data_IF_674998957108
#
_entry.id   IF_674998957108
#
_cell.length_a   1.000
_cell.length_b   1.000
_cell.length_c   1.000
_cell.angle_alpha   90.00
_cell.angle_beta   90.00
_cell.angle_gamma   90.00
#
_symmetry.space_group_name_H-M   'P 1'
#
loop_
_entity.id
_entity.type
_entity.pdbx_description
1 polymer ?
#
# COMPACT_ATOMS: atom_id res chain seq x y z
N UNK A 1 5.63 -11.90 -11.04
CA UNK A 1 5.47 -10.71 -10.49
C UNK A 1 6.34 -9.75 -10.63
N UNK A 2 5.97 -8.45 -11.60
CA UNK A 2 6.89 -7.82 -11.99
C UNK A 2 7.15 -6.44 -10.69
N UNK A 3 8.66 -6.36 -11.22
CA UNK A 3 9.76 -5.33 -10.35
C UNK A 3 8.60 -3.99 -10.38
N UNK A 4 8.83 -3.37 -9.39
CA UNK A 4 8.51 -1.75 -9.72
C UNK A 4 9.77 -1.09 -8.58
N UNK A 5 10.49 -0.24 -9.23
CA UNK A 5 10.84 0.68 -8.61
C UNK A 5 10.01 1.95 -7.57
N UNK A 6 10.67 1.82 -6.18
CA UNK A 6 10.30 2.51 -5.25
C UNK A 6 11.29 3.61 -5.10
N UNK A 7 10.70 4.87 -5.25
CA UNK A 7 11.85 6.10 -4.15
C UNK A 7 11.69 6.21 -2.89
N UNK A 8 13.03 6.35 -2.60
CA UNK A 8 12.74 6.58 -1.16
C UNK A 8 13.06 8.10 -0.35
N UNK A 9 12.99 8.96 0.47
CA UNK A 9 13.01 10.00 1.25
C UNK A 9 13.31 9.77 2.41
N UNK A 10 14.34 10.40 2.94
CA UNK A 10 14.81 10.70 4.11
C UNK A 10 13.93 11.15 5.31
N UNK A 11 13.76 10.39 6.30
CA UNK A 11 12.86 10.65 7.50
C UNK A 11 13.04 12.06 7.75
N UNK A 12 11.96 12.89 7.43
CA UNK A 12 11.60 14.19 7.94
C UNK A 12 12.20 14.24 9.88
N UNK A 13 12.10 15.60 10.10
CA UNK A 13 12.52 15.75 12.05
C UNK A 13 11.72 15.05 12.83
N UNK A 14 10.15 15.38 12.42
CA UNK A 14 9.25 14.42 13.18
C UNK A 14 9.02 12.93 13.12
N UNK A 15 9.28 12.68 12.31
CA UNK A 15 9.82 10.86 11.55
C UNK A 15 10.88 10.15 12.85
N UNK A 16 11.91 11.12 12.22
CA UNK A 16 13.43 10.51 13.04
C UNK A 16 13.40 10.57 14.70
N UNK A 17 12.19 11.71 15.11
CA UNK A 17 12.12 11.49 16.79
C UNK A 17 11.54 10.51 16.91
N UNK A 18 10.84 10.07 16.01
CA UNK A 18 9.84 8.48 16.44
C UNK A 18 10.35 7.56 15.77
N UNK A 19 11.44 7.45 15.56
CA UNK A 19 11.89 5.86 14.70
C UNK A 19 13.52 6.17 14.19
N UNK A 20 13.81 7.05 14.70
CA UNK A 20 15.42 7.44 14.79
C UNK A 20 15.79 7.98 13.19
N UNK A 21 16.91 7.72 12.86
CA UNK A 21 17.22 7.85 10.82
C UNK A 21 16.31 6.60 10.15
N UNK A 22 15.83 6.69 9.53
CA UNK A 22 15.38 6.04 8.58
C UNK A 22 14.78 6.64 7.52
N UNK A 23 14.57 5.82 6.31
CA UNK A 23 14.39 5.66 4.81
C UNK A 23 12.54 5.58 5.17
N UNK A 24 11.89 6.88 4.28
CA UNK A 24 10.09 6.63 4.19
C UNK A 24 10.24 6.12 2.87
N UNK A 25 9.60 5.58 2.53
CA UNK A 25 8.86 5.19 1.07
C UNK A 25 7.76 6.65 0.11
N UNK A 26 8.16 6.78 -0.77
CA UNK A 26 7.05 7.39 -1.45
C UNK A 26 6.20 6.47 -1.98
N UNK A 27 5.21 6.88 -1.30
CA UNK A 27 3.74 5.83 -2.19
C UNK A 27 2.61 6.43 -2.83
N UNK A 28 2.50 6.67 -3.81
CA UNK A 28 1.05 7.01 -4.53
C UNK A 28 -0.06 6.48 -4.22
N UNK A 29 -1.28 7.09 -3.93
CA UNK A 29 -2.95 6.57 -3.48
C UNK A 29 -2.77 5.54 -4.39
N UNK A 30 -2.75 5.55 -5.77
CA UNK A 30 -2.75 4.01 -6.54
C UNK A 30 -1.96 3.09 -6.17
N UNK A 31 -0.98 3.29 -5.49
CA UNK A 31 0.07 2.44 -5.49
C UNK A 31 -0.24 1.61 -3.94
N UNK A 32 -0.61 2.22 -3.22
CA UNK A 32 -1.55 2.25 -1.76
C UNK A 32 -3.04 1.26 -1.95
N UNK A 33 -3.27 1.32 -3.19
CA UNK A 33 -5.17 1.32 -3.26
C UNK A 33 -4.53 -0.39 -4.27
N UNK A 34 -3.58 -0.44 -5.17
CA UNK A 34 -3.43 -1.89 -5.90
C UNK A 34 -2.23 -2.85 -4.15
N UNK A 35 -1.72 -2.75 -3.58
CA UNK A 35 -1.75 -2.79 -1.88
C UNK A 35 -2.89 -3.45 -1.12
N UNK A 36 -3.82 -3.28 -1.29
CA UNK A 36 -5.31 -3.31 -1.19
C UNK A 36 -5.35 -2.46 0.15
N UNK A 37 -4.81 -1.28 0.07
CA UNK A 37 -5.73 -0.40 1.07
C UNK A 37 -7.02 0.24 0.54
N UNK A 38 -7.85 0.59 1.26
CA UNK A 38 -9.13 0.98 1.28
C UNK A 38 -9.18 2.55 1.07
N UNK A 39 -8.69 3.35 -0.29
CA UNK A 39 -8.82 4.60 -0.14
C UNK A 39 -9.89 5.61 0.08
N UNK A 40 -10.90 4.85 -0.07
CA UNK A 40 -12.63 5.49 -0.37
C UNK A 40 -12.71 5.55 1.57
N UNK A 41 -11.91 5.34 2.54
CA UNK A 41 -12.01 5.51 4.07
C UNK A 41 -11.18 6.64 4.56
N UNK A 42 -10.41 6.92 3.60
CA UNK A 42 -9.18 8.25 3.96
C UNK A 42 -9.77 9.20 3.19
N UNK A 43 -10.50 10.23 3.16
CA UNK A 43 -10.53 11.99 2.05
C UNK A 43 -9.49 12.10 2.24
N UNK A 44 -8.50 12.50 2.86
CA UNK A 44 -6.97 13.33 2.19
C UNK A 44 -6.35 11.87 1.32
N UNK A 45 -6.49 10.79 1.43
CA UNK A 45 -5.63 10.16 0.14
C UNK A 45 -6.70 9.97 -0.81
N UNK A 46 -8.04 10.18 -0.82
CA UNK A 46 -9.03 10.19 -2.39
C UNK A 46 -8.51 11.53 -2.76
N UNK A 47 -8.44 12.80 -2.12
CA UNK A 47 -8.36 14.15 -2.78
C UNK A 47 -6.59 14.19 -3.14
N UNK A 48 -5.63 13.60 -2.76
CA UNK A 48 -4.17 13.39 -2.84
C UNK A 48 -4.22 13.12 -4.72
N UNK A 49 -3.38 13.85 -5.47
CA UNK A 49 -3.16 13.54 -6.51
C UNK A 49 -2.57 12.01 -6.68
N UNK A 50 -3.37 11.66 -8.11
CA UNK A 50 -3.37 9.79 -8.14
C UNK A 50 -1.56 9.82 -7.84
N UNK A 51 -0.60 10.41 -8.57
CA UNK A 51 0.69 9.85 -8.56
C UNK A 51 1.50 10.47 -7.39
N UNK A 52 1.45 11.47 -6.65
CA UNK A 52 1.89 11.83 -5.71
C UNK A 52 1.82 11.17 -4.32
N UNK A 53 3.54 11.83 -4.20
CA UNK A 53 4.01 10.81 -2.63
C UNK A 53 2.65 11.09 -1.50
N UNK A 54 2.32 10.15 -0.87
CA UNK A 54 1.23 10.60 0.37
C UNK A 54 1.68 10.22 1.65
N UNK A 55 1.72 11.09 2.65
CA UNK A 55 2.04 10.95 3.61
C UNK A 55 1.02 9.61 4.76
N UNK A 56 1.02 8.31 4.36
CA UNK A 56 0.01 7.73 4.98
C UNK A 56 0.09 7.19 5.87
N UNK A 57 1.49 7.04 6.74
CA UNK A 57 1.59 6.87 8.30
C UNK A 57 1.03 8.31 9.01
N UNK A 58 0.60 8.95 8.54
CA UNK A 58 0.00 10.10 9.35
C UNK A 58 -1.93 10.08 8.91
N UNK A 59 -1.61 10.02 7.95
CA UNK A 59 -3.15 9.52 6.87
C UNK A 59 -3.83 8.22 7.72
N UNK A 60 -3.20 7.19 7.93
CA UNK A 60 -3.60 6.06 8.34
C UNK A 60 -2.97 5.93 9.73
N UNK A 61 -4.71 5.61 10.58
CA UNK A 61 -3.86 5.46 12.57
C UNK A 61 -3.31 4.35 12.10
N UNK A 62 -2.08 4.17 12.96
CA UNK A 62 -1.24 2.83 13.22
C UNK A 62 -0.73 2.03 12.30
N UNK A 63 -0.64 2.68 10.29
CA UNK A 63 0.08 2.29 9.42
C UNK A 63 1.41 2.43 9.97
N UNK A 64 2.43 2.13 9.49
CA UNK A 64 3.82 2.66 9.40
C UNK A 64 5.10 2.11 8.87
N UNK A 65 6.22 2.30 8.63
CA UNK A 65 7.04 1.92 7.40
C UNK A 65 8.61 1.45 8.35
N UNK A 66 9.21 0.59 7.78
CA UNK A 66 10.35 0.47 8.57
C UNK A 66 11.65 0.06 7.63
N UNK A 67 12.80 0.60 6.98
CA UNK A 67 13.52 0.05 5.98
C UNK A 67 14.50 -0.55 6.83
N UNK A 68 14.46 -1.78 6.85
CA UNK A 68 16.12 -2.84 7.04
C UNK A 68 16.91 -2.41 6.30
N UNK A 69 18.24 -1.65 6.14
CA UNK A 69 19.33 -1.67 5.81
C UNK A 69 20.16 -2.92 5.69
N UNK A 70 20.06 -3.46 6.30
CA UNK A 70 20.63 -5.08 6.61
C UNK A 70 20.27 -5.91 5.38
N UNK A 71 19.27 -6.35 5.64
CA UNK A 71 18.20 -7.14 4.59
C UNK A 71 17.70 -6.23 3.25
N UNK A 72 17.73 -4.60 3.40
CA UNK A 72 17.15 -4.36 2.26
C UNK A 72 15.47 -4.41 1.63
N UNK A 73 15.23 -4.50 3.00
CA UNK A 73 13.53 -4.94 3.23
C UNK A 73 13.30 -3.77 3.75
N UNK A 74 12.36 -3.20 2.89
CA UNK A 74 11.19 -2.09 3.74
C UNK A 74 10.02 -3.10 3.89
N UNK A 75 9.90 -2.75 5.09
CA UNK A 75 8.25 -3.52 5.90
C UNK A 75 7.64 -2.42 5.89
N UNK A 76 6.54 -2.99 6.21
CA UNK A 76 5.30 -2.01 6.06
C UNK A 76 4.61 -2.74 6.90
N UNK A 77 3.67 -2.15 7.29
CA UNK A 77 2.30 -2.34 8.33
C UNK A 77 1.10 -1.63 8.32
N UNK A 78 0.04 -2.07 7.92
CA UNK A 78 -1.74 -1.30 7.53
C UNK A 78 -2.67 -2.06 8.28
N UNK A 79 -3.32 -1.17 9.58
CA UNK A 79 -4.41 -1.82 10.18
C UNK A 79 -5.37 -2.92 9.53
N UNK A 80 -5.88 -4.09 9.45
CA UNK A 80 -6.93 -4.44 9.16
C UNK A 80 -7.86 -3.31 8.50
N UNK A 81 -8.33 -2.90 9.45
CA UNK A 81 -9.51 -1.51 9.27
C UNK A 81 -9.23 -0.78 8.47
N UNK A 82 -8.50 -0.56 7.56
CA UNK A 82 -7.94 -0.06 6.65
C UNK A 82 -7.38 -0.47 5.05
N UNK A 83 -7.52 -1.76 5.39
CA UNK A 83 -6.90 -2.69 3.92
C UNK A 83 -9.23 -3.28 3.39
N UNK A 84 -9.05 -3.31 1.99
CA UNK A 84 -9.90 -3.82 1.44
C UNK A 84 -10.23 -4.98 2.41
N UNK A 85 -11.62 -5.04 2.55
CA UNK A 85 -11.59 -6.67 2.83
C UNK A 85 -12.64 -7.64 2.24
N UNK A 86 -11.23 -8.94 1.56
CA UNK A 86 -11.83 -9.62 0.63
C UNK A 86 -12.49 -10.84 1.65
N UNK A 87 -13.92 -11.64 1.33
CA UNK A 87 -14.06 -13.11 1.95
C UNK A 87 -12.78 -14.07 1.68
N UNK A 88 -13.36 -14.90 2.75
CA UNK A 88 -12.67 -15.91 2.51
C UNK A 88 -12.68 -17.01 1.25
N UNK A 89 -11.72 -17.58 0.23
CA UNK A 89 -12.28 -18.35 -1.03
C UNK A 89 -13.05 -17.22 -2.33
N UNK A 90 -13.04 -15.75 -1.94
CA UNK A 90 -13.40 -14.78 -3.02
C UNK A 90 -11.62 -15.27 -4.28
N UNK A 91 -12.79 -15.21 -5.23
CA UNK A 91 -11.37 -15.47 -6.52
C UNK A 91 -12.26 -14.14 -6.89
N UNK A 92 -11.27 -13.07 -8.19
CA UNK A 92 -11.70 -11.77 -8.73
C UNK A 92 -11.88 -12.57 -9.95
N UNK A 93 -13.35 -11.84 -10.38
CA UNK A 93 -14.08 -12.28 -11.49
C UNK A 93 -13.66 -12.00 -12.89
N UNK A 94 -12.18 -11.39 -13.12
CA UNK A 94 -11.13 -11.88 -14.01
C UNK A 94 -10.23 -12.93 -14.39
N UNK A 95 -10.24 -13.55 -13.56
CA UNK A 95 -9.65 -14.85 -13.21
C UNK A 95 -10.74 -15.85 -13.35
N UNK A 96 -11.73 -15.37 -13.79
CA UNK A 96 -13.06 -16.50 -14.28
C UNK A 96 -12.91 -17.22 -15.62
N UNK A 97 -12.98 -18.31 -15.80
CA UNK A 97 -12.88 -19.07 -17.22
C UNK A 97 -14.20 -19.61 -17.16
N UNK A 98 -15.03 -18.85 -18.40
CA UNK A 98 -16.32 -18.87 -19.34
C UNK A 98 -16.21 -20.56 -19.82
N UNK A 99 -14.72 -21.22 -19.41
CA UNK A 99 -15.09 -22.22 -20.44
C UNK A 99 -14.68 -22.86 -21.69
N UNK A 100 -15.26 -23.49 -22.48
CA UNK A 100 -15.23 -23.44 -24.17
C UNK A 100 -16.80 -23.97 -24.42
N UNK A 101 -17.12 -23.88 -25.55
CA UNK A 101 -18.42 -24.35 -26.28
C UNK A 101 -18.56 -25.45 -26.50
N UNK A 102 -19.90 -26.24 -26.02
CA UNK A 102 -19.55 -28.27 -25.99
C UNK A 102 -20.78 -28.29 -26.31
N UNK A 103 -20.84 -29.47 -27.61
CA UNK A 103 -22.66 -30.17 -27.70
C UNK A 103 -22.48 -31.14 -26.90
N UNK A 104 -23.79 -31.48 -26.30
CA UNK A 104 -24.28 -32.33 -24.93
C UNK A 104 -25.62 -33.17 -25.54
#
# INVERSE_FOLDING_TARGET
MESRTLEFKAATEAQRAKMGESLVPCLSRVQLEDMGVRIDSFPALKMAPPEACVAFDDIIPQAASHFDFADQTLIMSFPQAAMKQTARGTVPESQWDEGVNALL
#
